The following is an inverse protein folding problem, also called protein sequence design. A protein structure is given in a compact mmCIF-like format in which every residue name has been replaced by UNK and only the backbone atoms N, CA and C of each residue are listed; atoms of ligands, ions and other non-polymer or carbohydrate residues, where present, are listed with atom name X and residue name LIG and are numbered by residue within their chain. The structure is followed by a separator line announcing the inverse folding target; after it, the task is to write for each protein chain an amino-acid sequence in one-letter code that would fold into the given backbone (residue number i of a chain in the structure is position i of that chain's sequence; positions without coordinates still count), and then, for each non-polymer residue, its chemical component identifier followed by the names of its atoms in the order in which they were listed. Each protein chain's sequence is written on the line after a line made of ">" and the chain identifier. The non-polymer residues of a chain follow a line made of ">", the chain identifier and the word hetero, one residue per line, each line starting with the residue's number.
data_IF_109936678324
#
_entry.id   IF_109936678324
#
_cell.length_a   1.000
_cell.length_b   1.000
_cell.length_c   1.000
_cell.angle_alpha   90.00
_cell.angle_beta   90.00
_cell.angle_gamma   90.00
#
_symmetry.space_group_name_H-M   'P 1'
#
loop_
_entity.id
_entity.type
_entity.pdbx_description
1 polymer ?
#
# COMPACT_ATOMS: atom_id res chain seq x y z
N UNK A 1 30.11 8.72 -4.82
CA UNK A 1 28.92 8.41 -5.17
C UNK A 1 27.99 8.99 -4.98
N UNK A 2 26.63 10.05 -5.40
CA UNK A 2 26.53 11.08 -4.74
C UNK A 2 25.14 10.44 -4.06
N UNK A 3 24.24 9.20 -4.08
CA UNK A 3 23.37 8.71 -3.51
C UNK A 3 23.88 7.67 -2.86
N UNK A 4 22.77 6.96 -1.81
CA UNK A 4 23.08 5.84 -0.99
C UNK A 4 23.18 4.33 -1.96
N UNK A 5 23.62 3.54 -2.02
CA UNK A 5 23.91 2.03 -2.81
C UNK A 5 22.63 2.10 -3.05
N UNK A 6 21.60 1.70 -1.94
CA UNK A 6 20.31 1.34 -2.34
C UNK A 6 19.54 1.71 -3.57
N UNK A 7 19.48 3.03 -3.33
CA UNK A 7 19.08 3.66 -4.86
C UNK A 7 19.77 3.35 -6.26
N UNK A 8 21.13 2.97 -6.14
CA UNK A 8 21.66 3.08 -7.03
C UNK A 8 21.35 2.27 -8.38
N UNK A 9 20.46 1.24 -7.90
CA UNK A 9 19.99 -0.01 -9.25
C UNK A 9 18.14 0.22 -9.37
N UNK A 10 17.45 0.89 -9.16
CA UNK A 10 16.10 1.82 -8.96
C UNK A 10 16.08 0.70 -10.23
N UNK A 11 14.35 0.05 -10.31
CA UNK A 11 14.10 -0.19 -11.77
C UNK A 11 13.41 0.84 -12.65
N UNK A 12 13.84 1.23 -13.86
CA UNK A 12 12.86 2.32 -14.24
C UNK A 12 11.76 2.55 -14.37
N UNK A 13 11.59 3.38 -13.84
CA UNK A 13 9.59 3.66 -13.58
C UNK A 13 8.76 3.23 -15.12
N UNK A 14 7.45 2.41 -15.37
CA UNK A 14 7.18 1.99 -16.00
C UNK A 14 6.33 3.34 -16.89
N UNK A 15 6.17 4.26 -16.21
CA UNK A 15 5.05 5.25 -17.13
C UNK A 15 6.10 5.70 -18.34
N UNK A 16 7.45 6.45 -18.31
CA UNK A 16 8.11 7.26 -19.41
C UNK A 16 7.99 5.69 -20.19
N UNK A 17 8.23 4.96 -19.70
CA UNK A 17 8.79 3.44 -20.94
C UNK A 17 7.05 3.36 -21.57
N UNK A 18 6.09 3.30 -20.93
CA UNK A 18 4.89 3.14 -21.32
C UNK A 18 4.47 4.45 -22.94
N UNK A 19 4.49 5.74 -21.91
CA UNK A 19 4.96 6.65 -23.11
C UNK A 19 5.48 6.80 -24.18
N UNK A 20 6.59 6.60 -24.27
CA UNK A 20 7.44 6.43 -24.96
C UNK A 20 6.82 4.86 -26.07
N UNK A 21 6.67 3.93 -25.55
CA UNK A 21 5.66 3.10 -26.79
C UNK A 21 4.68 3.35 -27.23
N UNK A 22 3.93 4.63 -26.67
CA UNK A 22 2.18 5.21 -27.03
C UNK A 22 2.99 5.80 -27.94
N UNK A 23 3.77 6.92 -27.62
CA UNK A 23 3.99 8.01 -28.70
C UNK A 23 4.73 7.70 -29.94
N UNK A 24 4.95 6.55 -30.21
CA UNK A 24 5.58 6.10 -31.52
C UNK A 24 4.05 5.49 -31.95
N UNK A 25 3.15 5.43 -31.97
CA UNK A 25 2.03 5.07 -32.33
C UNK A 25 0.80 6.22 -32.56
N UNK A 26 0.06 6.54 -33.96
CA UNK A 26 -0.72 6.71 -34.12
C UNK A 26 -2.05 6.67 -33.48
N UNK A 27 -3.34 7.08 -32.78
CA UNK A 27 -4.45 6.15 -32.02
C UNK A 27 -5.68 5.90 -33.35
N UNK A 28 -6.26 5.35 -33.23
CA UNK A 28 -7.22 5.34 -34.56
C UNK A 28 -8.51 5.93 -34.63
N UNK A 29 -8.28 7.32 -32.86
CA UNK A 29 -9.60 7.74 -33.26
C UNK A 29 -9.43 8.67 -31.47
N UNK A 30 -9.92 8.95 -30.74
CA UNK A 30 -9.99 9.66 -29.90
C UNK A 30 -9.32 8.95 -28.30
N UNK A 31 -8.72 9.27 -27.86
CA UNK A 31 -7.47 8.32 -26.84
C UNK A 31 -8.46 8.56 -25.49
N UNK A 32 -9.07 7.25 -24.99
CA UNK A 32 -9.66 7.00 -24.13
C UNK A 32 -8.41 6.23 -22.81
N UNK A 33 -8.45 7.09 -22.14
CA UNK A 33 -7.70 7.38 -20.81
C UNK A 33 -8.46 5.95 -19.65
N UNK A 34 -7.80 4.75 -19.88
CA UNK A 34 -7.65 3.77 -18.99
C UNK A 34 -6.50 3.37 -18.16
N UNK A 35 -5.32 4.18 -18.22
CA UNK A 35 -4.31 3.81 -17.59
C UNK A 35 -3.87 4.05 -16.10
N UNK A 36 -5.03 4.94 -15.73
CA UNK A 36 -5.23 5.56 -14.31
C UNK A 36 -6.27 4.85 -13.69
N UNK A 37 -6.98 4.38 -12.65
CA UNK A 37 -7.89 4.56 -11.98
C UNK A 37 -8.40 5.46 -10.83
N UNK A 38 -8.59 6.65 -11.25
CA UNK A 38 -8.82 7.83 -10.30
C UNK A 38 -10.64 8.05 -10.44
N UNK A 39 -11.18 8.54 -9.87
CA UNK A 39 -12.56 9.20 -9.91
C UNK A 39 -12.81 9.93 -10.71
N UNK A 40 -13.68 9.90 -11.56
CA UNK A 40 -13.99 10.82 -12.59
C UNK A 40 -15.53 11.38 -12.24
N UNK A 41 -16.49 11.06 -11.17
CA UNK A 41 -17.31 11.85 -11.12
C UNK A 41 -17.26 13.24 -10.18
N UNK A 42 -17.88 14.08 -10.47
CA UNK A 42 -18.02 14.96 -9.03
C UNK A 42 -18.19 14.91 -8.04
N UNK A 43 -17.11 15.34 -7.13
CA UNK A 43 -17.39 15.19 -5.49
C UNK A 43 -18.53 15.71 -5.09
N UNK A 44 -19.02 15.64 -3.95
CA UNK A 44 -20.13 15.87 -3.02
C UNK A 44 -19.64 17.28 -2.65
N UNK A 45 -20.87 18.54 -3.39
CA UNK A 45 -20.74 19.95 -2.88
C UNK A 45 -20.52 19.74 -1.72
N UNK A 46 -21.42 19.38 -0.40
CA UNK A 46 -21.07 19.75 1.09
C UNK A 46 -19.12 19.43 1.09
N UNK A 47 -18.72 18.78 0.88
CA UNK A 47 -17.03 18.86 1.19
C UNK A 47 -16.58 20.07 1.16
N UNK A 48 -16.29 20.86 0.38
CA UNK A 48 -15.78 22.54 0.16
C UNK A 48 -16.93 23.38 1.28
N UNK A 49 -18.04 22.67 1.32
CA UNK A 49 -18.73 23.58 2.69
C UNK A 49 -18.38 23.30 4.41
N UNK A 50 -17.92 21.74 4.37
CA UNK A 50 -17.18 21.55 5.87
C UNK A 50 -15.70 22.07 5.54
N UNK A 51 -15.58 22.01 4.47
CA UNK A 51 -13.86 22.24 4.71
C UNK A 51 -13.66 24.12 4.86
N UNK A 52 -14.69 25.14 4.42
CA UNK A 52 -14.90 26.41 4.48
C UNK A 52 -15.24 26.51 5.74
N UNK A 53 -16.51 25.52 6.86
CA UNK A 53 -16.55 26.05 8.05
C UNK A 53 -15.48 25.65 8.95
N UNK A 54 -14.80 24.66 8.76
CA UNK A 54 -13.55 24.62 9.28
C UNK A 54 -12.08 25.46 9.09
N UNK A 55 -12.05 26.24 8.43
CA UNK A 55 -11.05 26.83 7.67
C UNK A 55 -10.19 27.10 8.55
N UNK A 56 -10.39 27.62 10.08
CA UNK A 56 -9.71 28.23 10.91
C UNK A 56 -8.80 27.30 11.58
N UNK A 57 -9.23 25.74 11.20
CA UNK A 57 -7.86 24.75 11.94
C UNK A 57 -7.02 25.18 11.03
N UNK A 58 -6.18 25.72 9.93
CA UNK A 58 -5.31 25.74 9.08
C UNK A 58 -4.43 27.10 9.60
N UNK A 59 -4.91 27.28 10.98
CA UNK A 59 -3.99 28.41 11.76
C UNK A 59 -3.16 27.48 12.86
N UNK A 60 -2.87 26.37 12.98
CA UNK A 60 -1.79 25.68 13.40
C UNK A 60 -1.51 24.32 12.86
N UNK A 61 -0.37 23.60 13.24
CA UNK A 61 -0.12 22.61 13.07
C UNK A 61 -0.69 21.35 13.56
N UNK A 62 -1.30 20.77 13.04
CA UNK A 62 -2.37 19.55 13.17
C UNK A 62 -0.82 18.58 14.66
N UNK A 63 -1.74 17.62 15.34
CA UNK A 63 -1.36 16.91 16.40
C UNK A 63 -0.42 15.68 15.12
N UNK A 64 0.70 15.39 15.58
CA UNK A 64 1.54 14.23 14.82
C UNK A 64 0.67 12.88 14.37
N UNK A 65 -0.26 12.25 15.75
CA UNK A 65 -0.92 11.11 15.54
C UNK A 65 -2.15 11.79 15.01
N UNK A 66 -2.46 12.91 14.71
CA UNK A 66 -4.22 13.23 14.46
C UNK A 66 -4.77 13.82 15.31
N UNK A 67 -5.50 14.71 15.12
CA UNK A 67 -6.66 15.03 16.33
C UNK A 67 -7.78 14.36 16.73
N UNK A 68 -7.65 14.03 18.01
CA UNK A 68 -8.83 13.32 18.70
C UNK A 68 -9.91 13.16 18.24
N UNK A 69 -10.32 14.62 17.81
CA UNK A 69 -11.90 13.96 17.03
C UNK A 69 -11.64 13.39 15.95
N UNK A 70 -10.69 13.24 15.26
CA UNK A 70 -10.50 12.71 13.43
C UNK A 70 -10.23 11.28 13.69
N UNK A 71 -9.61 10.96 15.23
CA UNK A 71 -9.08 9.39 15.67
C UNK A 71 -10.59 8.98 16.00
N UNK A 72 -11.43 9.38 16.77
CA UNK A 72 -12.66 9.06 17.16
C UNK A 72 -13.20 8.94 15.98
N UNK A 73 -13.40 9.87 14.89
CA UNK A 73 -14.87 9.59 13.96
C UNK A 73 -14.14 8.63 13.29
N UNK A 74 -12.91 8.19 12.97
CA UNK A 74 -12.33 7.15 12.23
C UNK A 74 -12.92 5.90 13.10
N UNK A 75 -12.62 5.73 13.93
CA UNK A 75 -13.12 4.58 14.97
C UNK A 75 -14.62 4.46 14.85
N UNK A 76 -15.43 5.36 15.08
CA UNK A 76 -16.68 5.30 15.10
C UNK A 76 -17.11 4.74 13.20
N UNK A 77 -16.69 5.16 12.59
CA UNK A 77 -16.94 4.89 11.19
C UNK A 77 -16.63 3.59 11.10
N UNK A 78 -15.37 3.24 11.50
CA UNK A 78 -15.23 1.81 11.67
C UNK A 78 -15.91 0.40 12.01
N UNK A 79 -16.02 1.06 13.23
CA UNK A 79 -17.10 0.38 13.58
C UNK A 79 -18.54 0.49 13.38
N UNK A 80 -19.07 0.86 12.73
CA UNK A 80 -20.25 1.47 11.80
C UNK A 80 -20.10 0.59 10.48
N UNK A 81 -18.96 0.49 9.98
CA UNK A 81 -19.14 -0.39 8.15
C UNK A 81 -18.45 -1.46 8.71
N UNK A 82 -17.34 -1.83 9.88
CA UNK A 82 -17.05 -3.23 9.59
C UNK A 82 -17.46 -4.05 10.99
N UNK A 83 -18.06 -3.59 11.83
CA UNK A 83 -18.32 -3.95 13.25
C UNK A 83 -17.41 -4.41 14.08
N UNK A 84 -16.18 -3.77 13.42
CA UNK A 84 -15.27 -3.34 14.69
C UNK A 84 -14.59 -2.20 15.57
N UNK A 85 -14.83 -2.55 16.67
CA UNK A 85 -14.16 -1.75 17.57
C UNK A 85 -12.91 -1.14 17.90
N UNK A 86 -12.46 -0.40 18.00
CA UNK A 86 -11.21 0.69 17.80
C UNK A 86 -10.49 1.52 18.81
N UNK A 87 -9.76 1.40 19.63
CA UNK A 87 -9.49 2.36 20.43
C UNK A 87 -8.76 3.88 19.54
N UNK A 88 -9.26 5.16 19.50
CA UNK A 88 -8.91 6.03 18.63
C UNK A 88 -7.51 6.45 19.07
N UNK A 89 -6.97 6.03 21.17
CA UNK A 89 -5.47 6.26 21.15
C UNK A 89 -4.42 5.69 20.90
N UNK A 90 -5.25 4.74 20.80
CA UNK A 90 -3.69 3.53 20.48
C UNK A 90 -3.71 2.73 19.16
N UNK A 91 -4.80 2.73 18.62
CA UNK A 91 -4.94 1.69 17.62
C UNK A 91 -5.15 2.54 16.14
N UNK A 92 -5.58 3.69 16.14
CA UNK A 92 -5.39 4.77 14.81
C UNK A 92 -4.78 5.83 14.82
N UNK A 93 -3.78 6.07 14.14
CA UNK A 93 -3.35 7.56 13.30
C UNK A 93 -3.15 7.58 12.16
N UNK A 94 -3.34 9.15 11.76
CA UNK A 94 -3.59 9.66 10.84
C UNK A 94 -2.28 9.63 10.11
N UNK A 95 -2.25 9.50 8.58
CA UNK A 95 -1.48 9.71 7.79
C UNK A 95 -1.57 10.69 6.69
N UNK A 96 -0.57 11.31 5.95
CA UNK A 96 -0.99 12.28 5.18
C UNK A 96 -0.83 11.61 3.81
N UNK A 97 -2.25 10.47 3.30
CA UNK A 97 -2.03 9.58 2.62
C UNK A 97 -1.53 8.28 2.87
N UNK A 98 -2.85 7.07 2.35
CA UNK A 98 -2.79 5.86 2.69
C UNK A 98 -0.96 5.20 1.71
N UNK A 99 -0.59 5.95 0.43
CA UNK A 99 0.75 5.69 -0.52
C UNK A 99 1.62 5.94 0.65
N UNK A 100 2.09 7.47 1.01
CA UNK A 100 2.98 7.64 2.37
C UNK A 100 2.98 6.64 3.40
N UNK A 101 1.67 6.42 4.28
CA UNK A 101 1.77 5.28 5.26
C UNK A 101 1.87 3.77 5.03
N UNK A 102 1.65 3.36 3.06
CA UNK A 102 2.43 2.20 2.99
C UNK A 102 3.82 1.99 3.24
N UNK A 103 4.19 3.00 2.55
CA UNK A 103 5.90 3.30 2.53
C UNK A 103 6.49 3.32 3.44
N UNK A 104 6.00 4.50 4.72
CA UNK A 104 6.68 4.34 5.72
C UNK A 104 6.64 3.18 6.49
N UNK A 105 5.52 2.49 6.89
CA UNK A 105 5.05 1.22 7.62
C UNK A 105 6.75 0.41 7.77
N UNK A 106 6.81 -0.01 6.32
CA UNK A 106 8.07 -0.99 5.77
C UNK A 106 9.48 0.07 5.96
N UNK A 107 9.34 1.07 6.05
CA UNK A 107 10.83 1.99 6.91
C UNK A 107 10.61 1.92 8.25
N UNK A 108 9.40 1.94 9.09
CA UNK A 108 9.51 1.79 10.48
C UNK A 108 9.95 0.27 10.95
N UNK A 109 9.04 -0.78 10.34
CA UNK A 109 9.06 -2.23 10.65
C UNK A 109 10.31 -2.75 10.06
N UNK A 110 11.08 -2.41 9.01
CA UNK A 110 12.59 -3.28 8.33
C UNK A 110 13.57 -3.24 9.08
N UNK A 111 14.16 -4.26 10.04
CA UNK A 111 15.58 -3.97 10.78
C UNK A 111 16.44 -4.15 9.52
N UNK A 112 17.65 -4.03 10.19
CA UNK A 112 18.99 -4.10 9.44
C UNK A 112 19.29 -5.12 8.90
N UNK A 113 18.67 -6.35 10.08
CA UNK A 113 19.01 -7.80 9.81
C UNK A 113 17.84 -8.48 10.45
N UNK A 114 17.06 -9.62 10.12
CA UNK A 114 16.62 -10.61 10.21
C UNK A 114 17.18 -12.00 10.40
N UNK A 115 16.83 -12.65 11.32
CA UNK A 115 17.86 -13.99 11.47
C UNK A 115 18.98 -13.93 10.77
N UNK A 116 19.77 -12.33 11.04
CA UNK A 116 21.42 -12.58 10.49
C UNK A 116 21.29 -12.10 9.06
N UNK A 117 20.13 -12.24 8.58
CA UNK A 117 19.75 -11.92 6.95
C UNK A 117 19.46 -10.82 6.51
N UNK A 118 19.38 -10.45 5.38
CA UNK A 118 18.54 -9.58 4.67
C UNK A 118 17.49 -9.73 4.66
N UNK A 119 16.35 -8.11 5.28
CA UNK A 119 15.02 -8.53 5.70
C UNK A 119 14.12 -9.00 4.36
N UNK A 120 13.28 -9.70 4.29
CA UNK A 120 12.33 -9.99 3.24
C UNK A 120 10.89 -9.00 3.53
N UNK A 121 10.59 -8.55 2.00
CA UNK A 121 9.04 -7.71 2.61
C UNK A 121 8.31 -8.42 1.35
N UNK A 122 7.10 -9.18 1.71
CA UNK A 122 6.55 -9.98 0.54
C UNK A 122 5.93 -9.06 0.21
N UNK A 123 4.99 -9.31 -1.59
CA UNK A 123 4.31 -8.68 -1.99
C UNK A 123 3.67 -9.32 -3.23
N UNK A 124 2.24 -8.64 -3.48
CA UNK A 124 2.09 -9.59 -4.88
C UNK A 124 2.59 -9.45 -6.27
N UNK A 125 2.32 -9.84 -7.22
CA UNK A 125 2.44 -9.34 -8.48
C UNK A 125 1.48 -10.02 -9.63
N UNK A 126 0.88 -8.97 -10.21
CA UNK A 126 1.28 -7.58 -10.15
C UNK A 126 1.30 -7.11 -8.22
N UNK A 127 2.19 -6.22 -8.45
CA UNK A 127 2.39 -5.27 -7.74
C UNK A 127 2.10 -2.86 -7.90
N UNK A 128 1.59 -2.50 -6.42
CA UNK A 128 1.31 -1.30 -6.42
C UNK A 128 2.62 -1.00 -6.24
N UNK A 129 3.77 0.13 -6.65
CA UNK A 129 5.08 0.42 -6.97
C UNK A 129 5.35 0.69 -5.58
N UNK A 130 4.74 1.57 -4.72
CA UNK A 130 5.29 2.11 -3.76
C UNK A 130 5.47 0.97 -2.53
N UNK A 131 5.03 -0.63 -2.49
CA UNK A 131 5.29 -1.97 -1.70
C UNK A 131 6.71 -1.73 -2.10
N UNK A 132 7.23 -1.83 -3.50
CA UNK A 132 8.82 -2.39 -3.76
C UNK A 132 10.11 -1.04 -3.57
N UNK A 133 9.08 -0.08 -3.31
CA UNK A 133 10.39 1.16 -3.32
C UNK A 133 10.40 1.20 -1.57
N UNK A 134 9.53 0.64 -0.85
CA UNK A 134 9.47 0.81 0.65
C UNK A 134 10.43 0.07 1.04
N UNK A 135 10.49 -1.28 -0.05
CA UNK A 135 10.91 -2.31 0.67
C UNK A 135 12.62 -1.91 0.68
N UNK A 136 12.80 -1.62 -0.50
CA UNK A 136 14.09 -1.17 -0.74
C UNK A 136 14.89 0.52 -0.05
N UNK A 137 13.71 1.01 -0.20
CA UNK A 137 14.30 1.76 0.84
C UNK A 137 14.50 1.37 2.44
N UNK A 138 13.76 1.31 2.92
CA UNK A 138 13.90 0.26 4.38
C UNK A 138 15.15 -0.83 4.17
N UNK A 139 16.02 -0.88 3.34
CA UNK A 139 17.02 -1.48 3.21
C UNK A 139 16.74 -3.06 2.94
N UNK A 140 15.56 -3.23 2.98
CA UNK A 140 14.95 -5.15 2.48
C UNK A 140 14.63 -5.56 1.22
N UNK A 141 14.67 -6.59 0.77
CA UNK A 141 14.41 -7.47 -0.32
C UNK A 141 12.97 -7.54 -0.74
N UNK A 142 12.68 -6.42 -1.84
CA UNK A 142 11.07 -7.48 -2.37
C UNK A 142 10.90 -8.79 -3.09
N UNK A 143 10.30 -9.45 -2.48
CA UNK A 143 10.15 -10.15 -2.72
C UNK A 143 8.75 -10.49 -3.30
N UNK A 144 8.43 -10.86 -5.04
CA UNK A 144 7.33 -10.70 -5.59
C UNK A 144 6.58 -12.10 -5.91
N UNK A 145 5.78 -12.02 -5.03
CA UNK A 145 4.97 -13.65 -5.55
C UNK A 145 3.56 -13.42 -6.41
N UNK A 146 3.79 -14.15 -7.82
CA UNK A 146 2.93 -14.47 -8.62
C UNK A 146 1.45 -14.70 -8.17
N UNK A 147 0.21 -13.93 -8.51
CA UNK A 147 -0.63 -13.74 -8.30
C UNK A 147 -1.66 -14.06 -9.66
N UNK A 148 -1.57 -15.38 -9.85
CA UNK A 148 -2.30 -15.71 -11.10
C UNK A 148 -3.42 -16.56 -10.96
N UNK A 149 -4.00 -17.19 -12.53
CA UNK A 149 -5.27 -17.47 -12.48
C UNK A 149 -5.65 -18.76 -11.55
N UNK A 150 -4.02 -19.44 -11.19
CA UNK A 150 -4.38 -20.97 -10.90
C UNK A 150 -4.26 -20.63 -9.14
N UNK A 151 -3.72 -19.68 -8.68
CA UNK A 151 -3.91 -18.86 -7.30
C UNK A 151 -5.12 -18.15 -7.26
N UNK A 152 -6.10 -18.19 -7.98
CA UNK A 152 -7.15 -17.48 -7.90
C UNK A 152 -6.73 -15.68 -7.71
N UNK A 153 -5.71 -14.89 -8.26
CA UNK A 153 -5.33 -13.68 -8.29
C UNK A 153 -4.77 -13.34 -7.36
N UNK A 154 -4.71 -13.82 -5.92
CA UNK A 154 -4.17 -13.69 -4.84
C UNK A 154 -2.62 -14.27 -4.68
N UNK A 155 -1.61 -13.60 -4.07
CA UNK A 155 -0.58 -14.28 -4.28
C UNK A 155 -0.46 -15.69 -2.84
N UNK A 156 0.23 -16.65 -3.13
CA UNK A 156 0.57 -17.68 -2.07
C UNK A 156 2.08 -17.57 -1.50
N UNK A 157 1.72 -16.80 -0.79
CA UNK A 157 2.67 -16.62 0.49
C UNK A 157 3.36 -17.78 0.71
N UNK A 158 2.69 -18.73 1.21
CA UNK A 158 2.91 -20.16 1.99
C UNK A 158 3.70 -21.13 1.24
N UNK A 159 3.59 -20.79 -0.28
CA UNK A 159 4.51 -22.10 -1.06
C UNK A 159 5.95 -21.11 -1.59
N UNK A 160 6.21 -20.06 -0.32
CA UNK A 160 7.85 -19.41 -0.19
C UNK A 160 8.81 -20.29 0.19
N UNK A 161 10.05 -20.88 0.03
CA UNK A 161 10.96 -21.07 1.00
C UNK A 161 11.17 -20.99 2.46
N UNK A 162 11.23 -21.71 3.02
CA UNK A 162 11.64 -21.34 4.56
C UNK A 162 12.15 -20.71 4.90
N UNK A 163 13.03 -20.40 4.09
CA UNK A 163 14.17 -19.56 4.42
C UNK A 163 13.83 -18.15 3.79
N UNK A 164 13.28 -17.96 3.31
CA UNK A 164 12.49 -16.64 2.76
C UNK A 164 11.59 -16.24 3.83
N UNK A 165 10.69 -17.14 4.47
CA UNK A 165 9.53 -16.86 5.11
C UNK A 165 10.09 -16.22 6.45
N UNK A 166 11.49 -16.97 7.15
CA UNK A 166 11.83 -16.69 8.09
C UNK A 166 12.21 -15.65 8.38
N UNK A 167 12.66 -14.84 7.39
CA UNK A 167 13.95 -13.78 7.06
C UNK A 167 12.17 -12.41 6.87
N UNK A 168 11.29 -12.74 6.76
CA UNK A 168 10.00 -12.19 6.30
C UNK A 168 9.86 -11.19 7.18
N UNK A 169 9.56 -9.88 7.21
CA UNK A 169 9.59 -9.02 7.79
C UNK A 169 7.93 -8.49 8.18
N UNK A 170 7.57 -8.08 6.85
CA UNK A 170 5.96 -7.93 5.94
C UNK A 170 5.84 -8.57 5.16
N UNK A 171 4.68 -8.57 4.72
CA UNK A 171 3.70 -9.10 3.59
C UNK A 171 2.68 -7.73 3.75
N UNK A 172 2.53 -7.40 2.39
CA UNK A 172 1.44 -6.34 1.70
C UNK A 172 0.48 -7.12 1.01
N UNK A 173 -0.88 -6.91 0.99
CA UNK A 173 -1.83 -7.73 0.52
C UNK A 173 -2.99 -6.50 0.12
N UNK A 174 -3.57 -6.33 -1.01
CA UNK A 174 -4.54 -5.37 -1.70
C UNK A 174 -5.73 -6.36 -1.86
N UNK A 175 -6.54 -6.14 -1.03
CA UNK A 175 -8.26 -6.64 -0.87
C UNK A 175 -9.18 -5.75 -0.89
N UNK A 176 -10.01 -5.37 -2.13
CA UNK A 176 -10.26 -6.02 -3.31
C UNK A 176 -8.85 -5.93 -4.29
N UNK A 177 -8.03 -6.92 -4.53
CA UNK A 177 -6.27 -7.04 -5.04
C UNK A 177 -6.68 -6.08 -6.68
N UNK A 178 -5.59 -5.13 -6.29
CA UNK A 178 -5.12 -3.91 -7.93
C UNK A 178 -3.97 -4.85 -8.84
N UNK A 179 -3.94 -5.26 -9.86
CA UNK A 179 -5.80 -4.52 -10.90
C UNK A 179 -6.21 -5.70 -10.69
N UNK A 180 -6.63 -6.66 -9.97
CA UNK A 180 -7.49 -8.06 -10.81
C UNK A 180 -8.85 -7.71 -10.12
N UNK A 181 -8.77 -7.02 -8.89
CA UNK A 181 -10.49 -6.53 -8.42
C UNK A 181 -11.00 -8.02 -7.84
N UNK A 182 -9.96 -9.05 -7.40
CA UNK A 182 -10.40 -9.98 -6.54
C UNK A 182 -10.31 -9.89 -5.23
N UNK A 183 -11.87 -10.28 -4.13
CA UNK A 183 -11.86 -9.90 -2.65
C UNK A 183 -11.01 -11.42 -2.15
N UNK A 184 -9.98 -11.07 -0.95
CA UNK A 184 -9.70 -11.75 -0.26
C UNK A 184 -10.66 -12.78 0.51
N UNK A 185 -10.89 -13.93 0.57
CA UNK A 185 -11.61 -15.14 1.39
C UNK A 185 -11.45 -14.57 3.03
N UNK A 186 -12.42 -15.26 4.02
CA UNK A 186 -11.78 -15.15 5.26
C UNK A 186 -11.06 -16.39 5.78
N UNK A 187 -11.18 -17.63 5.09
CA UNK A 187 -10.39 -18.61 4.90
C UNK A 187 -8.43 -18.34 4.21
N UNK A 188 -8.56 -17.26 3.29
CA UNK A 188 -7.36 -16.95 2.51
C UNK A 188 -6.44 -16.10 3.86
N UNK A 189 -7.48 -15.26 4.78
CA UNK A 189 -7.09 -14.61 5.83
C UNK A 189 -6.40 -14.89 7.08
N UNK A 190 -7.38 -16.00 7.17
CA UNK A 190 -7.04 -16.75 8.41
C UNK A 190 -5.45 -17.62 7.99
N UNK A 191 -5.47 -18.18 7.13
CA UNK A 191 -4.27 -19.06 6.59
C UNK A 191 -2.89 -17.91 6.41
N UNK A 192 -3.18 -16.55 5.75
CA UNK A 192 -2.41 -15.80 6.12
C UNK A 192 -1.72 -15.06 7.43
N UNK A 193 -2.66 -15.11 8.41
CA UNK A 193 -2.40 -14.87 9.62
C UNK A 193 -1.87 -16.10 10.42
N UNK A 194 -2.48 -16.97 10.40
CA UNK A 194 -1.48 -18.32 10.65
C UNK A 194 -0.28 -18.39 10.09
N UNK A 195 0.04 -18.24 9.19
CA UNK A 195 1.80 -18.28 8.15
C UNK A 195 2.14 -17.32 9.39
N UNK A 196 2.13 -15.82 9.69
CA UNK A 196 2.41 -14.89 9.79
C UNK A 196 3.29 -15.04 11.70
N UNK A 197 1.87 -16.12 12.10
CA UNK A 197 2.24 -16.62 13.36
C UNK A 197 3.34 -17.72 13.59
N UNK A 198 4.08 -18.29 12.79
CA UNK A 198 4.69 -19.57 12.77
C UNK A 198 6.20 -18.60 12.54
#
# INVERSE_FOLDING_TARGET
>A
MMYSERFSNLPAHAWPRLRALLDAHEGGGVPIHMTIGEPKHAFPAWVTDEITKHAAGFNRYPPNEGSPELRSAISVWIARRYGVEMDPDTEVMALNGTREGLYNAVMALSPARKNGQRPAILMPNPFYQVYMIGALSGGAEPVMVPATAETGHLPDYASLPEEVLQRTTAAYLCSPANPQGVVASRDYWADLIALAEK
#
